data_IF_212121681316
#
_entry.id   IF_212121681316
#
_cell.length_a   1.000
_cell.length_b   1.000
_cell.length_c   1.000
_cell.angle_alpha   90.00
_cell.angle_beta   90.00
_cell.angle_gamma   90.00
#
_symmetry.space_group_name_H-M   'P 1'
#
loop_
_entity.id
_entity.type
_entity.pdbx_description
1 polymer ?
#
# COMPACT_ATOMS: atom_id res chain seq x y z
N UNK A 1 -15.86 -18.47 -2.35
CA UNK A 1 -14.50 -19.35 -2.35
C UNK A 1 -13.56 -18.16 -3.05
N UNK A 2 -14.07 -18.55 -4.68
CA UNK A 2 -13.37 -17.77 -5.47
C UNK A 2 -13.13 -16.07 -4.63
N UNK A 3 -14.12 -15.57 -4.64
CA UNK A 3 -14.03 -13.92 -4.24
C UNK A 3 -13.05 -14.02 -3.09
N UNK A 4 -12.69 -15.32 -2.29
CA UNK A 4 -12.23 -14.55 -1.02
C UNK A 4 -10.26 -14.46 -0.98
N UNK A 5 -10.24 -15.70 -2.27
CA UNK A 5 -8.90 -15.76 -2.68
C UNK A 5 -8.51 -14.35 -3.82
N UNK A 6 -9.14 -14.12 -4.51
CA UNK A 6 -8.67 -13.10 -5.31
C UNK A 6 -8.71 -11.67 -4.53
N UNK A 7 -9.61 -11.53 -3.51
CA UNK A 7 -9.34 -10.34 -2.86
C UNK A 7 -8.18 -10.71 -1.80
N UNK A 8 -7.67 -11.51 -1.33
CA UNK A 8 -6.28 -11.92 -0.89
C UNK A 8 -5.35 -11.20 -1.90
N UNK A 9 -4.97 -12.11 -2.99
CA UNK A 9 -4.24 -11.25 -4.06
C UNK A 9 -4.12 -9.84 -4.69
N UNK A 10 -5.63 -8.89 -4.17
CA UNK A 10 -5.42 -7.52 -4.34
C UNK A 10 -4.92 -6.54 -3.59
N UNK A 11 -5.30 -7.31 -2.03
CA UNK A 11 -4.76 -6.89 -0.77
C UNK A 11 -3.14 -6.87 -0.75
N UNK A 12 -2.89 -7.96 -1.37
CA UNK A 12 -0.84 -8.18 -1.48
C UNK A 12 -0.69 -6.96 -2.50
N UNK A 13 -1.19 -7.15 -3.58
CA UNK A 13 -1.07 -5.48 -4.80
C UNK A 13 -0.65 -4.38 -4.12
N UNK A 14 -2.12 -4.50 -3.34
CA UNK A 14 -2.10 -2.81 -3.27
C UNK A 14 -1.23 -2.73 -1.78
N UNK A 15 -0.88 -3.43 -0.77
CA UNK A 15 -0.05 -3.29 0.07
C UNK A 15 1.45 -3.36 -0.91
N UNK A 16 1.46 -3.36 -1.94
CA UNK A 16 2.84 -3.09 -2.97
C UNK A 16 2.72 -1.69 -3.45
N UNK A 17 1.53 -1.33 -3.77
CA UNK A 17 1.20 0.03 -4.51
C UNK A 17 1.72 1.41 -3.04
N UNK A 18 0.60 0.53 -1.72
CA UNK A 18 1.17 1.69 -1.15
C UNK A 18 2.84 1.90 -0.38
N UNK A 19 3.46 0.70 -0.63
CA UNK A 19 4.89 1.23 -0.28
C UNK A 19 5.80 1.56 -0.97
N UNK A 20 4.95 1.70 -2.70
CA UNK A 20 5.46 2.15 -3.75
C UNK A 20 5.68 3.29 -3.49
N UNK A 21 4.45 4.02 -3.21
CA UNK A 21 4.29 5.41 -3.32
C UNK A 21 4.99 6.05 -1.54
N UNK A 22 4.67 5.42 -0.56
CA UNK A 22 5.36 5.85 0.89
C UNK A 22 6.67 5.46 0.39
N UNK A 23 7.52 5.33 -0.80
CA UNK A 23 9.18 5.55 -0.74
C UNK A 23 9.16 6.91 -1.96
N UNK A 24 8.49 7.14 -2.15
CA UNK A 24 9.03 8.60 -3.10
C UNK A 24 8.58 9.71 -2.18
N UNK A 25 6.79 9.67 -1.41
CA UNK A 25 6.81 10.96 -0.56
C UNK A 25 5.44 10.33 0.52
N UNK A 26 5.92 10.85 1.89
CA UNK A 26 4.76 10.68 2.99
C UNK A 26 3.32 10.67 2.03
N UNK A 27 2.31 10.14 2.50
CA UNK A 27 0.69 9.97 1.41
C UNK A 27 0.14 10.06 3.21
N UNK A 28 -1.10 10.28 2.97
CA UNK A 28 -2.65 10.79 3.77
C UNK A 28 -3.55 9.49 3.32
N UNK A 29 -4.54 9.21 4.29
CA UNK A 29 -5.18 8.14 3.58
C UNK A 29 -6.01 7.92 2.80
N UNK A 30 -6.19 9.28 2.21
CA UNK A 30 -7.36 10.06 1.27
C UNK A 30 -7.03 10.48 -0.20
N UNK A 31 -5.44 10.44 -0.10
CA UNK A 31 -4.78 10.87 -1.25
C UNK A 31 -4.16 9.34 -1.99
N UNK A 32 -3.94 8.28 -1.03
CA UNK A 32 -4.01 7.13 -1.35
C UNK A 32 -5.23 5.93 -1.97
N UNK A 33 -5.97 6.46 -1.45
CA UNK A 33 -7.23 6.16 -2.11
C UNK A 33 -8.18 6.28 -3.24
N UNK A 34 -7.78 7.40 -3.66
CA UNK A 34 -7.60 8.72 -4.88
C UNK A 34 -6.63 8.05 -6.10
N UNK A 35 -5.37 7.95 -5.47
CA UNK A 35 -4.22 7.56 -6.39
C UNK A 35 -4.79 5.64 -6.30
N UNK A 36 -5.17 4.59 -5.67
CA UNK A 36 -5.29 3.48 -5.71
C UNK A 36 -6.50 2.91 -6.95
N UNK A 37 -7.53 4.17 -6.90
CA UNK A 37 -8.53 4.23 -7.54
C UNK A 37 -7.76 4.40 -9.55
N UNK A 38 -7.51 5.60 -9.30
CA UNK A 38 -6.53 4.94 -10.63
C UNK A 38 -6.02 4.04 -11.20
N UNK A 39 -5.39 3.37 -10.11
CA UNK A 39 -4.78 1.87 -10.70
C UNK A 39 -6.13 0.81 -10.94
N UNK A 40 -7.69 1.22 -10.68
CA UNK A 40 -8.83 0.38 -10.62
C UNK A 40 -8.52 -0.72 -9.47
N UNK A 41 -8.54 -0.14 -8.50
CA UNK A 41 -8.68 -0.60 -6.84
C UNK A 41 -9.44 0.32 -5.98
N UNK A 42 -10.73 0.20 -6.46
CA UNK A 42 -11.98 1.09 -5.35
C UNK A 42 -11.71 0.21 -3.80
N UNK A 43 -11.52 1.11 -3.13
CA UNK A 43 -11.37 0.62 -1.57
C UNK A 43 -11.97 1.77 -0.56
N UNK A 44 -12.73 1.07 0.33
CA UNK A 44 -13.71 2.10 1.14
C UNK A 44 -12.56 2.69 2.28
N UNK A 45 -12.45 3.58 2.84
CA UNK A 45 -12.09 3.92 4.12
C UNK A 45 -11.83 2.75 5.34
N UNK A 46 -13.10 2.35 5.36
CA UNK A 46 -13.26 0.69 5.91
C UNK A 46 -12.47 -0.16 5.81
N UNK A 47 -11.86 -0.36 4.86
CA UNK A 47 -10.15 -1.29 4.24
C UNK A 47 -9.03 -0.85 4.25
N UNK A 48 -9.08 0.60 3.52
CA UNK A 48 -7.85 1.53 3.84
C UNK A 48 -7.24 1.41 5.20
N UNK A 49 -7.75 2.28 5.94
CA UNK A 49 -7.41 2.39 7.70
C UNK A 49 -6.90 1.29 8.63
N UNK A 50 -7.30 0.31 7.97
CA UNK A 50 -7.15 -1.06 9.01
C UNK A 50 -5.81 -1.40 8.22
N UNK A 51 -5.80 -1.75 7.18
CA UNK A 51 -4.69 -1.95 6.42
C UNK A 51 -3.33 -0.90 6.56
N UNK A 52 -3.30 0.03 6.53
CA UNK A 52 -2.27 0.78 6.78
C UNK A 52 -2.37 0.83 8.41
N UNK A 53 -2.55 0.42 9.38
CA UNK A 53 -2.85 0.03 10.94
C UNK A 53 -2.33 -1.36 10.93
N UNK A 54 -1.95 -2.36 10.12
CA UNK A 54 -1.48 -3.55 9.99
C UNK A 54 -0.09 -3.46 9.58
N UNK A 55 -0.21 -2.46 8.59
CA UNK A 55 1.10 -1.97 7.55
C UNK A 55 2.26 -1.36 8.66
N UNK A 56 1.63 -0.39 9.52
CA UNK A 56 2.49 0.33 10.71
C UNK A 56 2.59 -0.66 11.81
N UNK A 57 1.75 -1.32 11.92
CA UNK A 57 2.22 -2.27 13.26
C UNK A 57 3.11 -3.36 12.63
N UNK A 58 3.25 -3.76 11.49
CA UNK A 58 4.40 -4.76 11.33
C UNK A 58 5.84 -3.71 10.85
N UNK A 59 5.80 -2.23 10.90
CA UNK A 59 6.69 -1.65 10.71
C UNK A 59 6.45 -1.48 9.31
N UNK A 60 6.65 -2.29 8.39
CA UNK A 60 7.01 -1.80 7.14
C UNK A 60 6.37 -0.10 6.86
N UNK A 61 5.70 0.46 7.77
CA UNK A 61 4.95 1.98 7.27
C UNK A 61 5.65 2.71 9.20
N UNK A 62 6.07 3.95 8.75
CA UNK A 62 6.28 4.53 9.74
C UNK A 62 5.11 5.54 9.76
N UNK A 63 4.02 6.70 11.08
CA UNK A 63 3.00 7.43 10.86
C UNK A 63 3.65 8.64 11.41
N UNK A 64 3.22 9.70 10.98
CA UNK A 64 3.80 11.26 11.68
C UNK A 64 2.25 11.77 11.40
N UNK A 65 1.74 12.50 12.72
CA UNK A 65 0.68 13.39 12.42
C UNK A 65 0.99 14.79 12.51
N UNK A 66 0.71 15.61 11.87
CA UNK A 66 0.92 16.90 11.60
C UNK A 66 -0.99 17.98 11.28
N UNK A 67 0.06 18.74 11.95
CA UNK A 67 -1.30 20.04 11.91
C UNK A 67 -1.41 20.49 11.16
N UNK A 68 -2.66 20.38 10.23
CA UNK A 68 -2.56 21.62 8.82
C UNK A 68 -3.64 22.38 9.07
N UNK A 69 -3.89 23.57 9.45
CA UNK A 69 -4.86 24.70 9.46
C UNK A 69 -6.19 24.03 10.40
N UNK A 70 -5.19 23.61 11.41
CA UNK A 70 -5.82 23.00 12.52
C UNK A 70 -6.79 21.75 12.56
N UNK A 71 -6.23 21.13 11.44
CA UNK A 71 -6.53 19.77 11.60
C UNK A 71 -5.72 18.87 11.69
N UNK A 72 -5.76 18.16 12.43
CA UNK A 72 -4.73 16.48 12.30
C UNK A 72 -4.63 15.46 11.39
N UNK A 73 -3.61 15.70 10.20
CA UNK A 73 -3.67 14.67 9.28
C UNK A 73 -2.13 13.93 9.91
N UNK A 74 -3.07 12.57 9.10
CA UNK A 74 -2.10 11.37 9.69
C UNK A 74 -1.54 10.87 8.08
N UNK A 75 0.06 11.38 7.99
CA UNK A 75 0.83 10.56 6.89
C UNK A 75 1.54 9.66 7.26
N UNK A 76 1.71 8.67 5.99
CA UNK A 76 2.35 7.53 6.22
C UNK A 76 3.81 7.67 5.21
N UNK A 77 4.73 6.82 5.96
CA UNK A 77 6.20 6.88 5.43
C UNK A 77 6.52 5.69 5.11
N UNK A 78 7.56 5.31 4.31
CA UNK A 78 8.02 3.73 4.45
C UNK A 78 9.24 4.19 5.52
N UNK A 79 9.52 2.42 5.97
CA UNK A 79 10.59 2.38 6.76
C UNK A 79 11.80 1.69 5.95
N UNK A 80 12.94 1.62 7.12
CA UNK A 80 14.25 0.69 6.26
C UNK A 80 13.55 -0.80 5.80
N UNK A 81 12.56 -0.99 7.03
CA UNK A 81 11.51 -2.71 6.93
C UNK A 81 11.15 -2.79 5.41
N UNK A 82 10.46 -1.43 5.53
CA UNK A 82 9.57 -1.41 4.27
C UNK A 82 10.20 -1.31 2.90
N UNK A 83 11.23 -0.38 2.78
CA UNK A 83 11.88 -0.98 1.64
C UNK A 83 12.52 -1.99 1.16
N UNK A 84 12.69 -2.64 2.38
CA UNK A 84 13.63 -4.11 1.98
C UNK A 84 12.38 -4.93 1.63
N UNK A 85 11.23 -4.89 2.51
CA UNK A 85 9.86 -5.95 1.85
C UNK A 85 9.91 -5.46 0.60
N UNK A 86 9.72 -3.99 -0.22
CA UNK A 86 9.07 -3.51 -1.73
C UNK A 86 10.07 -4.24 -2.32
N UNK A 87 11.47 -3.79 -2.33
CA UNK A 87 12.52 -4.49 -3.42
C UNK A 87 12.45 -6.26 -3.08
N UNK A 88 11.86 -6.77 -2.06
CA UNK A 88 11.74 -8.16 -2.26
C UNK A 88 10.23 -8.45 -3.20
N UNK A 89 9.13 -7.71 -2.88
CA UNK A 89 7.86 -7.69 -3.42
C UNK A 89 8.16 -7.85 -5.00
N UNK A 90 8.95 -6.69 -5.35
CA UNK A 90 8.97 -6.56 -6.34
C UNK A 90 10.18 -7.52 -7.75
N UNK A 91 10.90 -8.08 -7.05
CA UNK A 91 11.39 -9.17 -7.33
C UNK A 91 10.65 -10.39 -7.95
N UNK A 92 10.01 -10.37 -6.82
CA UNK A 92 8.49 -11.51 -6.96
C UNK A 92 7.44 -10.65 -7.90
N UNK A 93 7.33 -9.78 -8.29
CA UNK A 93 6.17 -9.50 -9.05
C UNK A 93 6.86 -9.52 -10.53
N UNK A 94 7.90 -9.22 -10.75
CA UNK A 94 8.87 -9.23 -12.07
C UNK A 94 8.85 -10.50 -12.28
N UNK A 95 9.16 -11.80 -12.15
CA UNK A 95 8.86 -13.35 -11.41
C UNK A 95 7.74 -13.82 -12.69
N UNK A 96 7.44 -12.99 -11.64
CA UNK A 96 5.77 -13.54 -12.14
C UNK A 96 5.16 -13.15 -13.32
N UNK A 97 5.61 -11.78 -13.93
CA UNK A 97 5.24 -11.05 -15.13
C UNK A 97 6.15 -12.16 -16.26
N UNK A 98 7.18 -12.41 -15.72
CA UNK A 98 7.65 -12.81 -17.44
C UNK A 98 7.00 -14.29 -17.38
N UNK A 99 6.24 -14.85 -16.29
CA UNK A 99 5.67 -16.02 -16.61
C UNK A 99 4.64 -16.14 -17.32
N UNK A 100 3.43 -14.84 -16.72
CA UNK A 100 2.53 -14.63 -17.50
C UNK A 100 2.01 -13.77 -18.43
N UNK A 101 3.03 -13.08 -18.74
CA UNK A 101 2.91 -12.05 -20.13
C UNK A 101 3.06 -12.80 -21.30
N UNK A 102 3.74 -14.05 -21.27
CA UNK A 102 4.53 -14.88 -22.59
C UNK A 102 3.69 -16.34 -22.59
N UNK A 103 2.44 -15.94 -22.77
CA UNK A 103 1.28 -16.96 -22.88
C UNK A 103 0.29 -16.40 -23.68
#
# INVERSE_FOLDING_TARGET
MQDQILRKFFLGFIQIHILHHAKQEPFYGAWMMDELKEHGYDMSPGTLYPLLHKMEAKGVLEKEEKNIDGKIRKYYKITTLGSEVLEEARRKAYELFKEIKDK
#
